data_IF_887536240093
#
_entry.id   IF_887536240093
#
_cell.length_a   1.000
_cell.length_b   1.000
_cell.length_c   1.000
_cell.angle_alpha   90.00
_cell.angle_beta   90.00
_cell.angle_gamma   90.00
#
_symmetry.space_group_name_H-M   'P 1'
#
loop_
_entity.id
_entity.type
_entity.pdbx_description
1 polymer ?
#
# COMPACT_ATOMS: atom_id res chain seq x y z
N UNK A 1 -2.17 45.05 -23.55
CA UNK A 1 -1.27 43.68 -23.39
C UNK A 1 -1.72 43.41 -21.65
N UNK A 2 -1.95 42.31 -22.20
CA UNK A 2 -2.45 41.59 -20.92
C UNK A 2 -2.20 39.98 -21.09
N UNK A 3 -1.55 39.28 -20.72
CA UNK A 3 -0.51 37.88 -20.40
C UNK A 3 -1.37 37.19 -19.44
N UNK A 4 -2.65 36.37 -20.46
CA UNK A 4 -3.30 35.27 -19.72
C UNK A 4 -2.42 34.16 -19.29
N UNK A 5 -2.42 33.20 -17.79
CA UNK A 5 -1.52 32.36 -17.94
C UNK A 5 -2.26 31.64 -18.46
N UNK A 6 -0.93 30.35 -19.17
CA UNK A 6 -0.86 29.11 -19.37
C UNK A 6 -1.65 27.93 -19.70
N UNK A 7 -3.05 28.00 -20.10
CA UNK A 7 -3.80 27.03 -20.10
C UNK A 7 -3.33 25.27 -19.82
N UNK A 8 -2.28 25.34 -19.14
CA UNK A 8 -1.52 24.26 -18.57
C UNK A 8 -1.38 23.74 -17.81
N UNK A 9 -1.77 24.68 -16.10
CA UNK A 9 -1.15 23.56 -15.05
C UNK A 9 -2.50 23.03 -14.15
N UNK A 10 -2.64 22.15 -15.24
CA UNK A 10 -3.61 20.94 -14.20
C UNK A 10 -3.18 19.56 -14.63
N UNK A 11 -2.41 19.18 -13.75
CA UNK A 11 -2.74 17.59 -13.54
C UNK A 11 -4.08 16.94 -13.30
N UNK A 12 -3.84 16.37 -14.40
CA UNK A 12 -5.19 14.69 -14.29
C UNK A 12 -4.62 13.76 -13.51
N UNK A 13 -5.60 13.47 -12.45
CA UNK A 13 -5.29 11.70 -11.48
C UNK A 13 -5.97 11.23 -12.08
N UNK A 14 -5.45 10.27 -12.78
CA UNK A 14 -6.32 9.27 -13.91
C UNK A 14 -6.30 7.81 -13.24
N UNK A 15 -4.89 7.61 -12.37
CA UNK A 15 -5.09 7.01 -11.61
C UNK A 15 -6.43 6.19 -10.93
N UNK A 16 -7.24 7.48 -10.23
CA UNK A 16 -8.43 6.97 -9.15
C UNK A 16 -8.12 6.65 -7.92
N UNK A 17 -8.62 5.82 -7.57
CA UNK A 17 -8.26 5.32 -6.28
C UNK A 17 -7.02 4.24 -6.52
N UNK A 18 -6.52 3.76 -8.04
CA UNK A 18 -5.60 2.85 -7.84
C UNK A 18 -4.29 3.14 -8.13
N UNK A 19 -3.81 4.01 -6.71
CA UNK A 19 -2.40 4.18 -6.93
C UNK A 19 -1.97 3.79 -6.01
N UNK A 20 -0.45 3.58 -6.49
CA UNK A 20 0.68 2.47 -5.68
C UNK A 20 0.04 1.22 -5.38
N UNK A 21 0.28 0.53 -4.55
CA UNK A 21 -0.40 -1.15 -3.89
C UNK A 21 -1.15 -1.37 -4.43
N UNK A 22 -2.37 -0.65 -4.43
CA UNK A 22 -3.88 -0.90 -5.20
C UNK A 22 -3.86 -0.95 -6.67
N UNK A 23 -2.72 -0.63 -7.34
CA UNK A 23 -2.81 -0.77 -8.95
C UNK A 23 -1.86 -1.91 -9.46
N UNK A 24 -0.70 -2.15 -8.45
CA UNK A 24 0.36 -3.12 -8.56
C UNK A 24 -0.48 -4.79 -8.44
N UNK A 25 -1.16 -4.99 -7.22
CA UNK A 25 -2.19 -5.49 -6.60
C UNK A 25 -3.54 -6.05 -7.77
N UNK A 26 -3.60 -5.03 -8.17
CA UNK A 26 -4.84 -5.05 -9.02
C UNK A 26 -4.54 -5.49 -10.67
N UNK A 27 -3.96 -5.26 -10.90
CA UNK A 27 -3.21 -5.65 -12.39
C UNK A 27 -2.05 -6.08 -12.41
N UNK A 28 -2.05 -6.86 -10.99
CA UNK A 28 -0.78 -8.28 -11.01
C UNK A 28 0.66 -8.02 -11.96
N UNK A 29 1.18 -7.21 -11.45
CA UNK A 29 2.22 -6.36 -12.23
C UNK A 29 3.68 -6.54 -11.43
N UNK A 30 4.64 -7.41 -11.70
CA UNK A 30 5.59 -7.08 -10.70
C UNK A 30 6.28 -6.35 -10.19
N UNK A 31 6.89 -5.73 -8.73
CA UNK A 31 7.01 -5.17 -8.37
C UNK A 31 8.38 -5.18 -7.24
N UNK A 32 9.48 -4.87 -7.01
CA UNK A 32 10.90 -4.93 -6.74
C UNK A 32 10.72 -5.45 -5.23
N UNK A 33 9.66 -4.62 -4.60
CA UNK A 33 9.45 -4.71 -3.11
C UNK A 33 7.99 -4.19 -3.00
N UNK A 34 6.72 -5.15 -2.23
CA UNK A 34 5.76 -4.90 -2.20
C UNK A 34 5.74 -3.90 -0.66
N UNK A 35 4.30 -2.85 -1.15
CA UNK A 35 3.83 -2.08 0.22
C UNK A 35 3.89 -3.22 1.46
N UNK A 36 4.43 -2.54 2.27
CA UNK A 36 4.54 -3.33 3.71
C UNK A 36 5.54 -4.18 3.82
N UNK A 37 6.95 -4.78 2.74
CA UNK A 37 7.65 -5.45 3.52
C UNK A 37 9.30 -5.02 4.22
N UNK A 38 9.44 -5.63 4.80
CA UNK A 38 10.60 -5.02 5.78
C UNK A 38 11.23 -6.55 6.40
N UNK A 39 12.46 -6.65 6.37
CA UNK A 39 13.00 -7.69 6.93
C UNK A 39 13.54 -7.38 8.38
N UNK A 40 13.41 -8.19 9.13
CA UNK A 40 14.45 -8.54 10.77
C UNK A 40 15.33 -9.20 10.69
N UNK A 41 16.18 -8.97 11.76
CA UNK A 41 16.88 -9.91 12.24
C UNK A 41 16.74 -11.20 13.47
N UNK A 42 15.29 -10.73 13.48
CA UNK A 42 14.41 -12.43 13.95
C UNK A 42 13.25 -12.52 12.84
N UNK A 43 13.15 -14.01 13.25
CA UNK A 43 11.60 -14.28 12.69
C UNK A 43 10.73 -14.18 13.55
N UNK A 44 9.53 -13.99 12.89
CA UNK A 44 7.98 -13.70 14.00
C UNK A 44 7.27 -14.59 13.71
N UNK A 45 6.62 -15.74 14.06
CA UNK A 45 5.04 -16.00 13.71
C UNK A 45 3.89 -15.52 14.45
N UNK A 46 2.86 -15.71 13.50
CA UNK A 46 1.68 -14.97 13.76
C UNK A 46 0.60 -16.28 13.68
N UNK A 47 0.34 -16.62 14.69
CA UNK A 47 -1.20 -17.33 14.87
C UNK A 47 -2.58 -16.68 16.02
N UNK A 48 -3.25 -17.35 15.44
CA UNK A 48 -4.76 -17.56 16.28
C UNK A 48 -5.34 -16.10 15.86
N UNK A 49 -5.34 -15.95 14.65
CA UNK A 49 -6.00 -14.35 14.33
C UNK A 49 -7.59 -14.89 14.61
N UNK A 50 -8.08 -14.31 15.08
CA UNK A 50 -9.46 -13.66 15.59
C UNK A 50 -10.17 -12.37 14.84
N UNK A 51 -11.30 -12.61 14.89
CA UNK A 51 -12.57 -11.51 13.98
C UNK A 51 -13.35 -11.25 14.71
N UNK A 52 -13.81 -10.16 15.15
CA UNK A 52 -14.97 -9.59 15.88
C UNK A 52 -14.98 -8.44 15.47
N UNK A 53 -16.17 -8.30 14.29
CA UNK A 53 -16.66 -6.90 13.80
C UNK A 53 -15.14 -6.42 12.81
N UNK A 54 -14.72 -4.92 13.26
CA UNK A 54 -14.02 -4.10 12.84
C UNK A 54 -12.64 -4.68 13.86
N UNK A 55 -12.64 -5.26 14.80
CA UNK A 55 -11.68 -6.03 15.81
C UNK A 55 -10.73 -6.97 14.85
N UNK A 56 -9.70 -7.33 14.80
CA UNK A 56 -8.87 -8.11 14.39
C UNK A 56 -8.01 -8.38 16.06
N UNK A 57 -7.60 -9.49 16.42
CA UNK A 57 -6.72 -10.27 17.31
C UNK A 57 -6.41 -11.46 16.63
N UNK A 58 -4.73 -10.64 17.30
CA UNK A 58 -3.14 -11.95 16.40
C UNK A 58 -2.77 -12.28 18.04
N UNK A 59 -2.13 -13.55 17.59
CA UNK A 59 -0.59 -13.61 18.65
C UNK A 59 0.59 -13.93 17.62
N UNK A 60 1.21 -12.95 18.26
CA UNK A 60 3.10 -12.53 17.37
C UNK A 60 3.94 -13.16 18.80
N UNK A 61 4.73 -14.44 18.06
CA UNK A 61 5.87 -14.72 19.02
C UNK A 61 7.47 -14.54 17.90
N UNK A 62 7.91 -14.11 18.84
CA UNK A 62 9.02 -14.36 18.33
C UNK A 62 10.25 -15.97 18.05
N UNK A 63 10.97 -16.38 17.36
CA UNK A 63 11.18 -17.57 16.72
C UNK A 63 12.72 -17.69 16.65
N UNK A 64 12.99 -16.44 16.98
CA UNK A 64 14.84 -16.15 16.47
C UNK A 64 15.82 -15.84 17.61
#
# INVERSE_FOLDING_TARGET
>A
MGWWGEPHRQAQYREGTFVGYRYYETAKVPVAHHFGEGLSYTIFEMKDLAVHGMTATLSVTNTG
#
